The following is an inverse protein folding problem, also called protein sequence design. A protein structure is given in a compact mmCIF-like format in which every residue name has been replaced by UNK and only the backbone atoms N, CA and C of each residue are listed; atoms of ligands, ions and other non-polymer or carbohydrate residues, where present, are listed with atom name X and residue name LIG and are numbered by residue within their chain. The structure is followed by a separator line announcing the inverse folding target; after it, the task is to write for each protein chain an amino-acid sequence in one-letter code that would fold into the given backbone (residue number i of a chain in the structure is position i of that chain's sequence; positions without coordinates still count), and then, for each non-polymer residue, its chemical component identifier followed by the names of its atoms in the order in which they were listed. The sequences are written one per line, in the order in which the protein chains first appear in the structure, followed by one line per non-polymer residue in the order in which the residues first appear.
data_IF_660641842083
#
_entry.id   IF_660641842083
#
_cell.length_a   1.000
_cell.length_b   1.000
_cell.length_c   1.000
_cell.angle_alpha   90.00
_cell.angle_beta   90.00
_cell.angle_gamma   90.00
#
_symmetry.space_group_name_H-M   'P 1'
#
loop_
_entity.id
_entity.type
_entity.pdbx_description
1 polymer ?
#
# COMPACT_ATOMS: atom_id res chain seq x y z
N UNK A 1 3.93 1.77 25.11
CA UNK A 1 2.79 2.11 24.54
C UNK A 1 2.18 2.87 24.82
N UNK A 2 1.61 4.18 24.08
CA UNK A 2 1.01 4.82 25.08
C UNK A 2 -0.37 4.90 24.20
N UNK A 3 -1.61 6.34 24.87
CA UNK A 3 -2.80 5.50 24.00
C UNK A 3 -3.35 5.88 22.41
N UNK A 4 -2.55 6.53 22.12
CA UNK A 4 -2.84 6.38 20.67
C UNK A 4 -2.49 5.25 20.29
N UNK A 5 -1.23 4.58 20.18
CA UNK A 5 -0.98 3.87 19.82
C UNK A 5 -1.77 2.10 20.21
N UNK A 6 -2.43 2.33 20.68
CA UNK A 6 -3.69 1.36 21.28
C UNK A 6 -4.93 1.05 20.72
N UNK A 7 -5.07 2.61 20.22
CA UNK A 7 -6.47 2.71 19.46
C UNK A 7 -5.93 2.56 18.26
N UNK A 8 -4.94 2.64 17.52
CA UNK A 8 -4.43 2.09 16.16
C UNK A 8 -4.45 0.51 16.20
N UNK A 9 -3.59 -0.31 16.61
CA UNK A 9 -3.78 -1.68 16.79
C UNK A 9 -4.53 -2.31 17.10
N UNK A 10 -6.35 -1.36 17.70
CA UNK A 10 -6.83 -1.52 17.64
C UNK A 10 -8.24 -1.72 16.71
N UNK A 11 -8.06 -0.73 15.71
CA UNK A 11 -8.48 -0.44 14.12
C UNK A 11 -7.74 -1.31 13.12
N UNK A 12 -6.76 -1.67 13.63
CA UNK A 12 -5.77 -2.51 12.73
C UNK A 12 -6.45 -3.92 12.61
N UNK A 13 -6.75 -4.26 14.20
CA UNK A 13 -7.34 -5.14 14.21
C UNK A 13 -8.51 -6.19 13.91
N UNK A 14 -9.31 -4.83 13.68
CA UNK A 14 -11.22 -4.50 13.51
C UNK A 14 -11.07 -4.94 12.31
N UNK A 15 -10.31 -4.37 11.12
CA UNK A 15 -9.89 -4.55 10.18
C UNK A 15 -9.86 -5.94 9.78
N UNK A 16 -8.53 -6.52 10.32
CA UNK A 16 -8.26 -8.02 9.90
C UNK A 16 -9.30 -8.93 10.03
N UNK A 17 -9.93 -8.79 11.65
CA UNK A 17 -11.18 -9.37 11.82
C UNK A 17 -12.28 -9.45 10.52
N UNK A 18 -12.37 -8.45 10.31
CA UNK A 18 -13.06 -8.08 9.22
C UNK A 18 -12.82 -8.83 7.64
N UNK A 19 -11.54 -8.79 7.68
CA UNK A 19 -11.14 -9.22 6.01
C UNK A 19 -11.02 -11.15 6.26
N UNK A 20 -11.19 -11.53 7.80
CA UNK A 20 -11.09 -13.02 7.81
C UNK A 20 -12.55 -13.26 7.68
N UNK A 21 -14.10 -12.64 8.25
CA UNK A 21 -14.98 -12.60 8.13
C UNK A 21 -15.71 -12.25 6.67
N UNK A 22 -14.95 -11.67 5.79
CA UNK A 22 -14.97 -11.33 4.01
C UNK A 22 -14.33 -13.04 3.57
N UNK A 23 -13.47 -13.16 3.81
CA UNK A 23 -12.84 -14.53 2.90
C UNK A 23 -14.16 -16.09 3.46
N UNK A 24 -14.22 -16.14 4.74
CA UNK A 24 -15.30 -16.62 5.17
C UNK A 24 -16.52 -16.55 4.32
N UNK A 25 -16.83 -15.58 3.77
CA UNK A 25 -18.50 -15.32 3.01
C UNK A 25 -17.89 -15.57 1.61
N UNK A 26 -16.95 -15.06 1.08
CA UNK A 26 -16.44 -15.35 -0.31
C UNK A 26 -16.07 -16.60 -0.71
N UNK A 27 -16.26 -18.03 0.45
CA UNK A 27 -16.07 -19.32 0.26
C UNK A 27 -17.92 -19.69 0.31
N UNK A 28 -18.53 -19.31 1.05
CA UNK A 28 -19.50 -19.72 1.34
C UNK A 28 -20.57 -19.32 0.08
N UNK A 29 -20.62 -18.00 -0.23
CA UNK A 29 -20.77 -17.65 -1.83
C UNK A 29 -20.65 -18.09 -2.76
N UNK A 30 -19.07 -19.09 -2.89
CA UNK A 30 -18.39 -19.09 -3.93
C UNK A 30 -17.76 -17.96 -5.06
N UNK A 31 -18.02 -17.44 -4.42
CA UNK A 31 -16.92 -16.00 -4.83
C UNK A 31 -15.42 -15.51 -4.92
N UNK A 32 -14.85 -16.28 -5.95
CA UNK A 32 -13.29 -16.32 -6.11
C UNK A 32 -12.97 -14.49 -6.02
N UNK A 33 -13.44 -13.71 -7.18
CA UNK A 33 -13.28 -12.29 -6.29
C UNK A 33 -12.85 -11.90 -4.78
N UNK A 34 -13.76 -12.15 -4.02
CA UNK A 34 -14.22 -12.09 -2.54
C UNK A 34 -13.01 -12.49 -1.94
N UNK A 35 -12.82 -13.86 -2.34
CA UNK A 35 -11.60 -14.72 -1.55
C UNK A 35 -10.14 -14.26 -1.57
N UNK A 36 -10.42 -14.18 -3.41
CA UNK A 36 -8.74 -13.72 -3.72
C UNK A 36 -8.17 -12.42 -3.18
N UNK A 37 -9.11 -11.47 -2.87
CA UNK A 37 -9.32 -10.23 -2.29
C UNK A 37 -8.66 -9.50 -0.73
N UNK A 38 -10.13 -10.92 -0.22
CA UNK A 38 -9.75 -10.68 1.79
C UNK A 38 -8.69 -11.38 1.87
N UNK A 39 -8.31 -12.76 0.95
CA UNK A 39 -6.97 -13.56 1.47
C UNK A 39 -5.78 -12.69 0.84
N UNK A 40 -5.67 -11.81 0.31
CA UNK A 40 -4.41 -11.04 -0.27
C UNK A 40 -4.43 -9.66 1.06
N UNK A 41 -5.32 -9.29 0.93
CA UNK A 41 -6.03 -8.19 2.30
C UNK A 41 -5.42 -8.50 3.47
N UNK A 42 -5.58 -9.88 3.96
CA UNK A 42 -5.45 -10.25 4.98
C UNK A 42 -3.83 -10.50 5.20
N UNK A 43 -3.40 -11.86 4.04
CA UNK A 43 -1.88 -11.84 4.16
C UNK A 43 -1.15 -10.45 3.94
N UNK A 44 -1.43 -9.26 3.44
CA UNK A 44 -0.65 -7.95 2.90
C UNK A 44 -0.52 -7.19 4.98
N UNK A 45 -1.93 -7.35 5.24
CA UNK A 45 -2.24 -6.74 6.40
C UNK A 45 -1.71 -7.47 7.60
N UNK A 46 -0.83 -8.64 7.47
CA UNK A 46 -0.18 -8.74 8.44
C UNK A 46 1.66 -8.93 8.34
N UNK A 47 1.87 -8.44 7.03
CA UNK A 47 3.11 -8.48 7.02
C UNK A 47 4.35 -7.60 7.72
N UNK A 48 3.54 -6.24 8.42
CA UNK A 48 4.45 -5.46 9.31
C UNK A 48 4.62 -6.24 10.58
N UNK A 49 3.37 -6.89 11.00
CA UNK A 49 3.19 -7.68 12.24
C UNK A 49 4.73 -8.88 12.51
N UNK A 50 4.35 -9.31 11.64
CA UNK A 50 5.82 -10.85 10.69
C UNK A 50 7.01 -10.23 10.76
N UNK A 51 7.30 -8.91 10.12
CA UNK A 51 8.65 -8.33 10.01
C UNK A 51 8.83 -7.76 11.27
N UNK A 52 7.63 -7.44 12.19
CA UNK A 52 8.69 -7.03 13.61
C UNK A 52 8.71 -8.23 14.35
N UNK A 53 8.16 -9.25 14.60
CA UNK A 53 8.50 -10.95 15.61
C UNK A 53 9.83 -10.99 14.17
N UNK A 54 9.84 -11.27 13.59
CA UNK A 54 10.29 -12.68 12.94
C UNK A 54 11.75 -11.96 12.28
N UNK A 55 12.20 -10.32 12.00
CA UNK A 55 12.84 -9.82 11.36
C UNK A 55 13.77 -9.02 12.00
N UNK A 56 12.70 -8.48 13.14
CA UNK A 56 12.98 -7.36 14.39
C UNK A 56 13.21 -5.87 13.44
N UNK A 57 12.40 -5.84 12.29
CA UNK A 57 12.27 -4.57 11.69
C UNK A 57 11.16 -4.21 12.41
N UNK A 58 11.74 -2.48 12.65
CA UNK A 58 10.69 -1.63 13.82
C UNK A 58 9.45 -1.23 12.99
N UNK A 59 8.32 -1.79 13.14
CA UNK A 59 6.90 -1.45 12.36
C UNK A 59 6.06 -0.30 13.23
N UNK A 60 5.82 0.83 12.62
CA UNK A 60 5.32 1.89 13.17
C UNK A 60 3.75 1.34 13.54
N UNK A 61 2.99 1.37 14.38
CA UNK A 61 1.42 1.27 14.21
C UNK A 61 0.66 2.12 13.74
N UNK A 62 0.85 2.86 13.04
CA UNK A 62 0.26 4.13 12.71
C UNK A 62 0.60 4.00 10.95
N UNK A 63 2.11 3.28 10.65
CA UNK A 63 2.06 3.05 9.26
C UNK A 63 1.07 1.38 8.89
N UNK A 64 1.09 0.60 10.02
CA UNK A 64 0.46 -0.95 10.28
C UNK A 64 -0.89 -0.52 9.92
N UNK A 65 -1.59 0.68 10.84
CA UNK A 65 -2.72 1.02 10.29
C UNK A 65 -2.94 1.57 9.14
N UNK A 66 -1.99 2.07 8.20
CA UNK A 66 -2.30 2.76 7.14
C UNK A 66 -2.03 1.93 5.88
N UNK A 67 -1.37 0.87 5.94
CA UNK A 67 -1.10 -0.41 4.94
C UNK A 67 -2.65 -1.31 4.99
N UNK A 68 -2.80 -1.48 6.26
CA UNK A 68 -3.87 -2.61 6.55
C UNK A 68 -5.33 -1.71 5.86
N UNK A 69 -5.33 -0.02 6.18
CA UNK A 69 -6.42 0.45 5.60
C UNK A 69 -6.95 0.71 4.16
N UNK A 70 -5.78 0.53 3.98
CA UNK A 70 -5.37 0.83 2.03
C UNK A 70 -6.15 -0.59 1.45
N UNK A 71 -5.81 -1.63 2.04
CA UNK A 71 -5.93 -2.90 1.45
C UNK A 71 -7.35 -3.33 1.93
N UNK A 72 -7.74 -3.01 2.74
CA UNK A 72 -9.62 -3.27 3.57
C UNK A 72 -10.68 -2.67 2.87
N UNK A 73 -9.53 -1.28 2.22
CA UNK A 73 -11.06 -0.57 1.28
C UNK A 73 -10.78 -1.31 -0.07
N UNK A 74 -9.61 -1.77 -0.36
CA UNK A 74 -9.55 -2.26 -1.73
C UNK A 74 -10.48 -3.76 -1.76
N UNK A 75 -10.26 -4.48 -0.42
CA UNK A 75 -11.31 -5.41 -0.27
C UNK A 75 -12.32 -5.39 -0.44
N UNK A 76 -12.74 -4.26 0.22
CA UNK A 76 -14.46 -3.64 -0.12
C UNK A 76 -15.04 -3.15 -1.20
N UNK A 77 -13.99 -2.57 -2.03
CA UNK A 77 -14.03 -2.66 -3.79
C UNK A 77 -14.40 -3.86 -3.90
N UNK A 78 -13.90 -4.72 -3.82
CA UNK A 78 -14.28 -5.97 -4.44
C UNK A 78 -15.62 -7.06 -4.16
N UNK A 79 -16.45 -6.06 -3.10
CA UNK A 79 -18.11 -6.44 -2.40
C UNK A 79 -18.57 -5.82 -3.57
N UNK A 80 -18.60 -4.84 -4.26
CA UNK A 80 -19.29 -4.08 -5.30
C UNK A 80 -19.46 -2.41 -4.80
N UNK A 81 -18.57 -2.32 -4.63
CA UNK A 81 -18.06 -0.56 -4.25
C UNK A 81 -17.69 0.26 -5.07
N UNK A 82 -16.18 -0.50 -5.72
CA UNK A 82 -15.93 -0.16 -6.95
C UNK A 82 -17.07 0.11 -8.28
N UNK A 83 -18.57 -0.41 -8.38
CA UNK A 83 -19.41 0.00 -8.96
C UNK A 83 -20.30 0.77 -8.65
N UNK A 84 -20.53 0.89 -7.17
CA UNK A 84 -21.73 1.63 -6.13
C UNK A 84 -20.86 3.62 -6.28
N UNK A 85 -19.98 3.42 -6.41
CA UNK A 85 -19.35 5.01 -5.86
C UNK A 85 -18.00 5.16 -6.76
N UNK A 86 -18.52 6.40 -7.38
CA UNK A 86 -17.62 6.38 -8.63
C UNK A 86 -16.33 6.73 -8.12
N UNK A 87 -16.23 7.50 -7.30
CA UNK A 87 -14.57 7.94 -6.60
C UNK A 87 -13.90 6.70 -5.78
N UNK A 88 -14.23 5.59 -5.33
CA UNK A 88 -13.97 4.77 -4.11
C UNK A 88 -12.49 4.11 -4.88
N UNK A 89 -12.62 4.05 -6.55
CA UNK A 89 -11.47 3.33 -7.25
C UNK A 89 -10.12 4.52 -6.98
N UNK A 90 -10.69 5.40 -7.23
CA UNK A 90 -9.89 6.52 -7.16
C UNK A 90 -9.04 6.99 -5.81
N UNK A 91 -10.01 7.00 -4.39
CA UNK A 91 -9.43 6.83 -2.97
C UNK A 91 -8.38 5.86 -3.36
N UNK A 92 -8.97 4.36 -3.26
CA UNK A 92 -7.79 2.85 -2.88
C UNK A 92 -6.05 3.59 -4.09
N UNK A 93 -6.47 3.89 -5.20
CA UNK A 93 -5.06 4.70 -5.74
C UNK A 93 -4.65 5.34 -5.03
N UNK A 94 -4.95 6.59 -4.84
CA UNK A 94 -3.88 7.35 -3.93
C UNK A 94 -3.87 6.61 -2.43
N UNK A 95 -4.53 6.08 -2.21
CA UNK A 95 -4.25 5.76 -0.78
C UNK A 95 -2.98 4.48 -0.44
N UNK A 96 -2.82 3.69 -1.57
CA UNK A 96 -2.20 2.75 -2.00
C UNK A 96 -0.33 3.08 -2.70
N UNK A 97 -0.84 4.13 -3.23
CA UNK A 97 -0.10 5.37 -4.11
C UNK A 97 0.65 6.05 -2.77
N UNK A 98 0.02 6.10 -1.41
CA UNK A 98 0.71 6.82 -0.62
C UNK A 98 1.42 5.97 0.51
N UNK A 99 1.30 4.90 0.34
CA UNK A 99 1.95 3.85 1.25
C UNK A 99 3.18 3.34 0.38
N UNK A 100 3.46 3.14 -0.95
CA UNK A 100 4.38 2.82 -1.76
C UNK A 100 5.39 4.03 -1.69
N UNK A 101 4.94 5.25 -1.92
CA UNK A 101 5.40 6.53 -1.91
C UNK A 101 6.15 6.41 -0.05
N UNK A 102 5.46 6.29 0.88
CA UNK A 102 6.16 6.31 2.19
C UNK A 102 6.99 5.66 2.66
N UNK A 103 7.15 4.00 1.90
CA UNK A 103 7.62 3.37 1.97
C UNK A 103 9.19 3.52 1.24
N UNK A 104 8.95 3.69 -0.35
CA UNK A 104 10.03 4.32 -0.77
C UNK A 104 11.00 6.04 -0.54
N UNK A 105 9.84 6.70 0.17
CA UNK A 105 10.45 7.54 1.09
C UNK A 105 11.82 7.37 2.18
N UNK A 106 11.21 6.88 2.73
CA UNK A 106 11.65 5.48 4.30
C UNK A 106 13.16 5.29 3.70
N UNK A 107 13.11 4.51 2.85
CA UNK A 107 14.19 3.80 2.21
C UNK A 107 15.39 3.95 2.05
N UNK A 108 14.87 5.16 0.87
CA UNK A 108 15.98 6.19 -0.02
C UNK A 108 16.45 6.98 1.24
N UNK A 109 15.76 8.18 2.50
CA UNK A 109 16.27 8.46 3.26
C UNK A 109 17.18 8.13 4.28
N UNK A 110 17.24 6.68 4.86
CA UNK A 110 17.40 5.86 5.35
C UNK A 110 18.78 5.50 4.89
N UNK A 111 19.26 5.70 3.46
CA UNK A 111 20.61 5.35 2.93
C UNK A 111 21.46 7.13 2.96
N UNK A 112 20.59 7.91 2.34
CA UNK A 112 21.09 9.65 2.37
C UNK A 112 21.57 9.55 3.74
N UNK A 113 20.64 9.49 5.16
CA UNK A 113 21.10 9.56 6.42
C UNK A 113 22.58 9.15 6.73
N UNK A 114 22.58 7.71 6.49
CA UNK A 114 24.08 6.69 6.70
C UNK A 114 25.12 7.03 5.93
N UNK A 115 24.63 7.06 4.71
CA UNK A 115 26.01 6.92 3.58
C UNK A 115 26.69 8.41 3.54
N UNK A 116 27.75 8.53 3.94
CA UNK A 116 28.89 9.83 3.60
C UNK A 116 29.01 10.50 2.15
N UNK A 117 28.78 8.74 1.36
CA UNK A 117 29.14 8.99 -0.06
C UNK A 117 27.95 10.16 -1.05
N UNK A 118 26.75 9.51 -0.34
CA UNK A 118 25.39 9.67 -0.88
C UNK A 118 24.60 10.93 -0.54
N UNK A 119 24.73 12.13 -1.09
CA UNK A 119 23.89 13.36 -0.66
C UNK A 119 22.97 13.42 -1.91
N UNK A 120 21.10 13.28 -1.09
CA UNK A 120 19.76 13.68 -2.19
C UNK A 120 19.13 14.94 -1.43
N UNK A 121 19.54 15.85 -2.50
CA UNK A 121 18.70 16.97 -2.36
C UNK A 121 16.98 16.81 -2.02
N UNK A 122 16.19 17.34 -1.32
CA UNK A 122 15.07 17.26 -1.13
C UNK A 122 14.46 17.49 -2.48
N UNK A 123 14.61 18.65 -3.40
CA UNK A 123 13.76 18.34 -4.45
C UNK A 123 14.12 17.04 -5.80
N UNK A 124 15.36 16.69 -5.16
CA UNK A 124 15.63 15.15 -5.90
C UNK A 124 14.18 13.77 -5.57
N UNK A 125 14.77 13.80 -3.99
CA UNK A 125 13.52 12.74 -3.55
C UNK A 125 12.12 13.05 -3.87
N UNK A 126 11.61 14.48 -3.89
CA UNK A 126 10.61 14.73 -4.50
C UNK A 126 9.98 13.55 -6.12
N UNK A 127 11.18 14.15 -6.64
CA UNK A 127 10.91 13.33 -8.10
C UNK A 127 11.05 12.39 -8.12
N UNK A 128 12.00 11.89 -7.74
CA UNK A 128 12.78 9.98 -7.79
C UNK A 128 10.91 9.70 -6.89
N UNK A 129 10.58 10.47 -5.79
CA UNK A 129 9.07 9.27 -5.41
C UNK A 129 7.91 9.53 -6.49
N UNK A 130 7.90 10.35 -7.37
CA UNK A 130 6.88 11.06 -7.93
C UNK A 130 7.35 9.87 -9.33
N UNK A 131 8.52 9.80 -9.58
CA UNK A 131 8.87 8.50 -10.75
C UNK A 131 8.92 7.23 -10.46
N UNK A 132 9.50 7.55 -9.01
CA UNK A 132 8.66 5.31 -8.86
C UNK A 132 7.46 5.45 -8.30
N UNK A 133 7.04 5.81 -7.91
CA UNK A 133 5.04 6.10 -7.93
C UNK A 133 4.51 5.61 -9.24
N UNK A 134 4.55 6.23 -10.82
CA UNK A 134 4.43 6.50 -11.82
C UNK A 134 4.30 4.87 -12.13
N UNK A 135 5.77 4.80 -12.15
CA UNK A 135 6.48 3.26 -12.22
C UNK A 135 5.50 2.05 -11.67
N UNK A 136 5.42 1.89 -10.29
CA UNK A 136 5.04 1.41 -9.98
C UNK A 136 3.46 1.07 -10.11
N UNK A 137 2.70 2.31 -10.65
CA UNK A 137 1.77 2.41 -10.92
C UNK A 137 0.72 1.74 -12.60
N UNK A 138 2.42 2.00 -13.21
CA UNK A 138 2.28 1.30 -14.55
C UNK A 138 2.43 0.01 -14.62
N UNK A 139 3.19 -0.70 -13.70
CA UNK A 139 3.46 -1.65 -13.67
C UNK A 139 1.91 -2.64 -12.79
N UNK A 140 1.29 -1.86 -12.06
CA UNK A 140 -0.11 -2.59 -12.08
C UNK A 140 -0.98 -2.01 -12.66
N UNK A 141 -1.04 -1.36 -13.72
CA UNK A 141 -1.95 -1.48 -15.06
C UNK A 141 -1.97 -2.87 -15.57
N UNK A 142 -0.35 -2.69 -16.17
CA UNK A 142 0.15 -3.84 -16.82
C UNK A 142 -0.22 -5.05 -16.38
N UNK A 143 -0.36 -5.28 -15.29
CA UNK A 143 -0.54 -6.70 -14.47
C UNK A 143 -1.94 -6.90 -14.24
N UNK A 144 -3.06 -5.45 -14.15
CA UNK A 144 -4.77 -6.09 -14.38
C UNK A 144 -4.71 -5.95 -15.81
N UNK A 145 -4.01 -5.29 -16.73
CA UNK A 145 -4.55 -6.02 -18.38
C UNK A 145 -4.15 -7.26 -18.58
N UNK A 146 -2.84 -7.58 -17.71
CA UNK A 146 -2.53 -9.07 -18.04
C UNK A 146 -3.48 -10.50 -17.84
N UNK A 147 -3.96 -9.92 -16.54
CA UNK A 147 -5.41 -10.69 -15.68
C UNK A 147 -6.29 -10.69 -16.99
N UNK A 148 -6.80 -9.27 -17.66
CA UNK A 148 -7.99 -9.40 -18.13
C UNK A 148 -7.80 -10.49 -19.39
N UNK A 149 -6.50 -10.25 -19.74
CA UNK A 149 -5.86 -11.26 -21.15
C UNK A 149 -6.21 -12.61 -21.00
N UNK A 150 -6.13 -12.98 -20.08
CA UNK A 150 -6.22 -14.48 -19.09
C UNK A 150 -7.78 -14.78 -18.81
N UNK A 151 -8.26 -14.04 -18.12
CA UNK A 151 -9.72 -13.89 -18.08
C UNK A 151 -10.14 -14.24 -19.15
N UNK A 152 -10.41 -13.61 -20.56
CA UNK A 152 -10.40 -13.64 -21.82
C UNK A 152 -10.15 -14.74 -22.44
N UNK A 153 -9.02 -15.25 -22.33
CA UNK A 153 -8.67 -17.04 -22.66
C UNK A 153 -9.03 -17.99 -22.11
N UNK A 154 -9.14 -18.02 -20.85
CA UNK A 154 -9.63 -19.28 -19.73
C UNK A 154 -11.14 -19.01 -19.23
N UNK A 155 -12.07 -17.73 -19.14
CA UNK A 155 -13.45 -17.23 -18.86
C UNK A 155 -13.45 -17.71 -17.76
N UNK A 156 -12.11 -17.65 -16.80
CA UNK A 156 -12.59 -17.33 -15.24
C UNK A 156 -12.32 -15.83 -15.03
N UNK A 157 -13.77 -15.69 -13.91
CA UNK A 157 -13.83 -14.47 -13.61
C UNK A 157 -12.30 -13.75 -12.09
N UNK A 158 -11.41 -12.84 -12.63
CA UNK A 158 -10.38 -12.39 -12.44
C UNK A 158 -10.82 -11.38 -11.31
N UNK A 159 -10.18 -11.18 -10.24
CA UNK A 159 -9.92 -10.70 -8.99
C UNK A 159 -10.51 -8.73 -9.55
N UNK A 160 -9.08 -8.78 -10.16
CA UNK A 160 -8.80 -7.33 -10.73
C UNK A 160 -9.28 -7.21 -12.23
N UNK A 161 -9.44 -5.95 -12.35
CA UNK A 161 -10.37 -5.91 -14.21
C UNK A 161 -10.09 -4.21 -14.49
N UNK A 162 -9.06 -4.27 -15.86
CA UNK A 162 -9.05 -3.25 -16.17
C UNK A 162 -10.06 -2.19 -16.88
N UNK A 163 -10.01 -1.24 -16.70
CA UNK A 163 -12.01 -0.53 -17.14
C UNK A 163 -11.49 0.54 -18.58
N UNK A 164 -10.59 0.03 -19.01
CA UNK A 164 -9.89 0.99 -19.78
C UNK A 164 -9.21 2.01 -19.98
N UNK A 165 -8.66 2.13 -20.86
CA UNK A 165 -7.86 3.93 -21.20
C UNK A 165 -7.84 5.29 -20.21
N UNK A 166 -9.19 5.10 -20.20
CA UNK A 166 -9.05 6.41 -19.27
C UNK A 166 -9.66 6.11 -17.83
N UNK A 167 -9.74 4.93 -17.09
CA UNK A 167 -9.51 4.55 -16.00
C UNK A 167 -7.86 4.21 -15.77
N UNK A 168 -7.15 3.85 -16.34
CA UNK A 168 -6.12 3.74 -16.45
C UNK A 168 -5.13 5.41 -16.12
N UNK A 169 -5.51 6.11 -16.97
CA UNK A 169 -4.98 7.56 -16.74
C UNK A 169 -5.55 8.03 -15.63
N UNK A 170 -6.84 7.87 -14.99
CA UNK A 170 -7.24 8.11 -13.80
C UNK A 170 -6.44 8.00 -12.92
N UNK A 171 -6.35 6.33 -12.47
CA UNK A 171 -5.59 6.13 -11.40
C UNK A 171 -4.32 6.36 -11.45
N UNK A 172 -3.85 6.51 -12.78
CA UNK A 172 -2.12 7.27 -12.27
C UNK A 172 -2.08 8.67 -12.31
N UNK A 173 -3.41 9.44 -12.35
CA UNK A 173 -3.33 10.72 -11.56
C UNK A 173 -3.67 10.63 -10.32
N UNK A 174 -4.54 9.76 -9.65
CA UNK A 174 -4.80 9.40 -8.36
C UNK A 174 -3.76 8.92 -7.55
N UNK A 175 -2.34 7.78 -8.42
CA UNK A 175 -1.37 7.39 -7.48
C UNK A 175 -0.62 8.32 -7.41
N UNK A 176 -0.78 9.58 -8.57
CA UNK A 176 0.61 10.53 -8.48
C UNK A 176 0.28 12.20 -7.68
N UNK A 177 -1.04 11.96 -7.31
CA UNK A 177 -1.77 12.29 -6.00
C UNK A 177 -1.59 12.17 -4.41
N UNK A 178 -1.82 10.91 -4.22
CA UNK A 178 -0.92 10.06 -3.40
C UNK A 178 0.33 10.44 -2.92
N UNK A 179 1.16 10.06 -3.78
CA UNK A 179 2.48 10.51 -3.36
C UNK A 179 2.71 11.77 -3.64
N UNK A 180 2.35 12.79 -3.93
CA UNK A 180 2.41 14.22 -3.72
C UNK A 180 2.09 15.00 -2.79
N UNK A 181 0.77 14.13 -1.95
CA UNK A 181 0.21 14.07 -0.44
C UNK A 181 1.54 13.55 0.29
N UNK A 182 1.82 12.48 0.11
CA UNK A 182 2.76 12.61 1.03
C UNK A 182 4.17 12.92 0.89
N UNK A 183 4.76 13.45 -0.11
CA UNK A 183 5.86 14.19 -0.36
C UNK A 183 5.61 15.63 0.50
N UNK A 184 4.25 16.12 0.52
CA UNK A 184 4.07 17.38 1.42
C UNK A 184 4.14 17.12 2.77
N UNK A 185 3.01 16.27 3.09
CA UNK A 185 2.52 15.76 4.18
C UNK A 185 3.28 15.00 4.97
N UNK A 186 4.15 13.69 4.26
CA UNK A 186 4.79 12.94 5.28
C UNK A 186 6.15 13.24 5.94
N UNK A 187 6.52 13.66 5.51
CA UNK A 187 8.13 14.33 5.38
C UNK A 187 8.53 14.09 6.96
N UNK A 188 8.03 14.54 7.76
CA UNK A 188 8.19 14.67 9.19
C UNK A 188 8.35 13.46 9.81
N UNK A 189 7.46 12.68 9.43
CA UNK A 189 6.90 11.31 9.82
C UNK A 189 7.68 10.43 9.25
N UNK A 190 7.79 10.43 8.12
CA UNK A 190 8.67 9.41 7.17
C UNK A 190 10.58 9.45 7.42
N UNK A 191 10.79 10.90 7.96
CA UNK A 191 11.97 11.02 8.41
C UNK A 191 11.99 10.53 9.47
N UNK A 192 11.23 10.73 10.53
CA UNK A 192 11.43 9.93 12.35
C UNK A 192 11.86 8.68 11.99
N UNK A 193 10.81 8.10 10.86
CA UNK A 193 10.84 6.39 10.66
C UNK A 193 11.95 5.95 9.91
N UNK A 194 12.63 6.81 8.91
CA UNK A 194 13.61 6.28 8.26
C UNK A 194 14.71 6.34 9.20
N UNK A 195 15.23 7.17 10.21
CA UNK A 195 15.98 7.11 11.26
C UNK A 195 16.28 6.24 11.76
N UNK A 196 15.20 5.93 12.47
CA UNK A 196 15.10 4.42 13.68
C UNK A 196 15.36 2.91 12.70
N UNK A 197 14.28 3.48 11.37
CA UNK A 197 14.45 2.31 10.43
C UNK A 197 16.07 2.35 10.33
N UNK A 198 16.81 2.90 10.36
CA UNK A 198 18.59 3.08 10.03
C UNK A 198 19.22 2.62 10.92
N UNK A 199 18.98 3.51 11.91
CA UNK A 199 19.58 3.02 13.45
C UNK A 199 20.00 1.21 13.70
N UNK A 200 18.82 0.67 13.34
CA UNK A 200 18.30 -0.75 13.47
C UNK A 200 18.78 -1.65 12.58
N UNK A 201 19.29 -0.95 11.15
CA UNK A 201 19.54 -1.77 10.44
C UNK A 201 20.93 -1.57 9.60
N UNK A 202 20.83 0.06 9.39
CA UNK A 202 22.17 0.02 8.58
C UNK A 202 23.08 -0.03 9.91
N UNK A 203 24.24 -0.68 10.23
CA UNK A 203 25.52 -0.75 11.02
C UNK A 203 26.23 -0.53 9.74
N UNK A 204 25.85 0.87 9.88
CA UNK A 204 27.33 1.26 8.88
C UNK A 204 28.48 2.25 10.17
N UNK A 205 29.77 2.03 9.35
CA UNK A 205 30.54 2.32 10.78
C UNK A 205 30.49 4.08 10.71
N UNK A 206 30.32 4.61 11.35
CA UNK A 206 30.62 5.95 11.65
C UNK A 206 31.43 6.78 11.14
#
# INVERSE_FOLDING_TARGET
MNLSDKWKLRFTRMMQVTLVGLLFSGFYYGSSKIVINSGMGLIISLIPGVMEKRYNVATDPLLTLWITLAIFLHSLGSLGFYNAISWWDHLTHALSASIVAGIGYTFIRSVDIHSEEIYLPRKFMFVFLLLTILAFGVVWELFEYGLDIIADSTGLVMPLAQHGLEDSMKDMMFNALGAVLTAIFGQVYLSELAEKWAERHLHLPK
#
